data_IF_264235361787
#
_entry.id   IF_264235361787
#
_cell.length_a   1.000
_cell.length_b   1.000
_cell.length_c   1.000
_cell.angle_alpha   90.00
_cell.angle_beta   90.00
_cell.angle_gamma   90.00
#
_symmetry.space_group_name_H-M   'P 1'
#
loop_
_entity.id
_entity.type
_entity.pdbx_description
1 polymer ?
#
# COMPACT_ATOMS: atom_id res chain seq x y z
N UNK A 1 5.72 -16.58 -1.33
CA UNK A 1 4.46 -16.13 -1.32
C UNK A 1 5.22 -14.87 -0.61
N UNK A 2 5.25 -13.79 -1.76
CA UNK A 2 5.77 -12.37 -1.80
C UNK A 2 4.82 -11.33 -1.61
N UNK A 3 5.27 -10.45 -0.48
CA UNK A 3 4.17 -9.65 0.22
C UNK A 3 4.69 -8.26 0.42
N UNK A 4 4.49 -6.77 -0.80
CA UNK A 4 4.64 -5.74 -0.24
C UNK A 4 4.01 -5.19 0.70
N UNK A 5 4.80 -3.99 1.53
CA UNK A 5 4.64 -3.53 2.20
C UNK A 5 4.67 -1.75 2.25
N UNK A 6 4.13 -0.88 1.87
CA UNK A 6 4.17 0.33 1.18
C UNK A 6 3.72 0.87 1.91
N UNK A 7 3.94 2.69 1.67
CA UNK A 7 3.32 3.77 2.00
C UNK A 7 2.66 4.60 0.75
N UNK A 8 1.84 4.84 0.41
CA UNK A 8 1.09 5.52 -0.04
C UNK A 8 1.08 7.33 -0.28
N UNK A 9 2.49 7.92 -1.62
CA UNK A 9 3.30 8.74 -1.58
C UNK A 9 2.39 9.75 -2.22
N UNK A 10 3.14 10.75 -2.61
CA UNK A 10 2.69 11.83 -3.53
C UNK A 10 2.84 11.81 -5.14
N UNK A 11 3.37 10.71 -5.15
CA UNK A 11 3.99 9.79 -6.34
C UNK A 11 3.44 9.18 -6.93
N UNK A 12 1.93 8.29 -5.77
CA UNK A 12 1.27 7.38 -6.08
C UNK A 12 0.08 7.49 -6.97
N UNK A 13 -0.67 7.34 -7.63
CA UNK A 13 -0.23 6.32 -8.57
C UNK A 13 0.74 6.56 -9.84
N UNK A 14 0.79 7.65 -10.01
CA UNK A 14 1.54 8.27 -11.22
C UNK A 14 2.36 9.55 -10.43
N UNK A 15 3.61 9.90 -11.21
CA UNK A 15 4.47 10.75 -10.77
C UNK A 15 3.76 12.22 -11.49
N UNK A 16 3.44 13.15 -10.79
CA UNK A 16 3.03 14.10 -10.99
C UNK A 16 3.38 14.44 -12.54
N UNK A 17 4.72 14.66 -12.50
CA UNK A 17 5.31 15.35 -13.89
C UNK A 17 5.07 14.21 -14.72
N UNK A 18 4.55 15.01 -16.15
CA UNK A 18 4.74 14.22 -17.33
C UNK A 18 5.77 14.00 -17.82
N UNK A 19 6.29 12.83 -18.50
CA UNK A 19 7.30 12.74 -19.53
C UNK A 19 6.87 12.67 -20.49
N UNK A 20 7.06 13.51 -22.00
CA UNK A 20 5.99 13.62 -23.25
C UNK A 20 4.44 13.92 -23.33
N UNK A 21 4.34 13.90 -21.79
CA UNK A 21 3.04 14.16 -21.99
C UNK A 21 2.07 13.11 -21.92
N UNK A 22 2.63 11.57 -21.18
CA UNK A 22 2.09 11.02 -20.40
C UNK A 22 2.87 10.79 -18.81
N UNK A 23 1.72 10.63 -18.32
CA UNK A 23 1.84 10.44 -16.49
C UNK A 23 2.72 8.96 -16.67
N UNK A 24 3.77 9.19 -15.87
CA UNK A 24 4.82 8.17 -15.70
C UNK A 24 4.04 7.34 -14.50
N UNK A 25 4.60 5.75 -14.30
CA UNK A 25 4.19 4.91 -13.49
C UNK A 25 4.65 5.61 -12.05
N UNK A 26 4.11 5.94 -10.73
CA UNK A 26 4.86 5.81 -9.68
C UNK A 26 5.35 4.60 -8.82
N UNK A 27 6.62 4.77 -7.90
CA UNK A 27 7.19 3.53 -7.61
C UNK A 27 6.52 2.20 -7.43
N UNK A 28 5.29 2.47 -6.75
CA UNK A 28 4.77 1.11 -6.44
C UNK A 28 4.23 0.10 -7.74
N UNK A 29 3.79 1.25 -8.70
CA UNK A 29 3.11 0.53 -10.15
C UNK A 29 4.28 0.01 -10.93
N UNK A 30 5.46 0.64 -11.26
CA UNK A 30 6.95 -0.06 -11.44
C UNK A 30 7.42 -1.14 -10.78
N UNK A 31 7.08 -1.18 -9.77
CA UNK A 31 7.99 -2.38 -8.95
C UNK A 31 6.64 -3.45 -9.21
N UNK A 32 5.62 -3.11 -9.61
CA UNK A 32 4.72 -4.00 -9.72
C UNK A 32 4.94 -4.59 -10.90
N UNK A 33 5.56 -3.42 -11.74
CA UNK A 33 5.84 -4.13 -13.67
C UNK A 33 6.93 -5.30 -13.68
N UNK A 34 7.67 -4.97 -12.48
CA UNK A 34 9.28 -6.27 -12.57
C UNK A 34 8.93 -7.13 -11.44
N UNK A 35 8.23 -6.84 -10.82
CA UNK A 35 8.19 -8.11 -9.72
C UNK A 35 6.62 -8.18 -9.52
N UNK A 36 6.56 -9.94 -9.61
CA UNK A 36 4.67 -10.62 -8.80
C UNK A 36 4.79 -10.20 -7.55
N UNK A 37 3.89 -9.71 -7.00
CA UNK A 37 3.47 -10.24 -5.52
C UNK A 37 2.21 -10.71 -5.18
N UNK A 38 1.90 -11.65 -4.25
CA UNK A 38 0.60 -12.44 -3.72
C UNK A 38 -0.42 -11.26 -3.08
N UNK A 39 0.09 -10.41 -2.43
CA UNK A 39 -0.28 -9.25 -1.60
C UNK A 39 0.68 -7.93 -1.70
N UNK A 40 -0.60 -6.96 -1.44
CA UNK A 40 -0.06 -5.46 -1.06
C UNK A 40 -0.63 -4.99 0.06
N UNK A 41 0.27 -4.20 1.01
CA UNK A 41 -0.02 -3.79 2.18
C UNK A 41 0.17 -1.79 2.20
N UNK A 42 -0.68 -1.80 1.32
CA UNK A 42 -0.95 -0.09 1.32
C UNK A 42 -1.24 0.62 2.70
N UNK A 43 -0.49 1.46 3.19
CA UNK A 43 -0.19 2.26 4.64
C UNK A 43 -0.48 3.77 3.68
N UNK A 44 -1.56 4.74 4.40
CA UNK A 44 -1.66 5.79 4.09
C UNK A 44 -2.03 6.66 5.60
N UNK A 45 -2.31 8.44 5.57
CA UNK A 45 -2.26 8.74 6.79
C UNK A 45 -3.43 9.95 5.67
N UNK A 46 -4.26 10.56 7.11
CA UNK A 46 -5.63 11.19 6.63
C UNK A 46 -5.19 12.40 5.39
N UNK A 47 -4.19 12.82 4.79
CA UNK A 47 -3.67 13.40 3.74
C UNK A 47 -3.13 12.38 2.23
N UNK A 48 -3.07 11.27 2.67
CA UNK A 48 -2.74 10.72 1.36
C UNK A 48 -3.52 9.50 1.21
N UNK A 49 -4.86 9.37 1.59
CA UNK A 49 -6.38 8.58 1.72
C UNK A 49 -6.33 8.15 -0.13
N UNK A 50 -6.61 9.48 -0.73
CA UNK A 50 -6.86 9.65 -2.58
C UNK A 50 -5.95 8.77 -2.99
N UNK A 51 -4.85 8.92 -2.65
CA UNK A 51 -3.99 8.54 -3.97
C UNK A 51 -3.58 6.73 -3.59
N UNK A 52 -3.53 6.25 -2.35
CA UNK A 52 -3.90 5.20 -1.85
C UNK A 52 -4.63 4.52 -2.41
N UNK A 53 -6.31 5.23 -2.54
CA UNK A 53 -7.41 4.58 -3.16
C UNK A 53 -7.23 4.57 -4.53
N UNK A 54 -6.73 5.49 -5.65
CA UNK A 54 -6.37 5.38 -6.84
C UNK A 54 -5.02 4.21 -7.08
N UNK A 55 -4.20 4.07 -6.60
CA UNK A 55 -3.04 3.19 -6.37
C UNK A 55 -3.40 1.88 -5.86
N UNK A 56 -4.84 1.54 -5.42
CA UNK A 56 -5.27 0.65 -5.08
C UNK A 56 -6.23 -0.01 -6.33
N UNK A 57 -6.89 0.89 -7.10
CA UNK A 57 -7.16 0.72 -8.14
C UNK A 57 -6.46 0.76 -9.73
N UNK A 58 -5.93 1.13 -9.36
CA UNK A 58 -4.55 0.68 -10.67
C UNK A 58 -3.89 -0.78 -10.54
N UNK A 59 -3.48 -1.11 -8.96
CA UNK A 59 -3.24 -2.24 -8.83
C UNK A 59 -4.28 -3.66 -9.59
N UNK A 60 -5.46 -2.95 -9.31
CA UNK A 60 -6.68 -4.17 -9.11
C UNK A 60 -6.52 -4.41 -10.85
N UNK A 61 -6.64 -3.23 -11.67
CA UNK A 61 -7.03 -3.09 -13.08
C UNK A 61 -5.56 -3.94 -13.37
N UNK A 62 -4.34 -3.96 -13.51
CA UNK A 62 -3.17 -4.65 -13.92
C UNK A 62 -2.46 -5.81 -13.68
N UNK A 63 -3.23 -6.10 -12.58
CA UNK A 63 -2.71 -7.37 -11.57
C UNK A 63 -4.05 -8.27 -10.62
N UNK A 64 -4.91 -8.65 -11.44
CA UNK A 64 -6.02 -9.07 -10.57
C UNK A 64 -6.10 -9.94 -9.51
N UNK A 65 -4.92 -10.68 -9.86
CA UNK A 65 -4.68 -11.59 -8.93
C UNK A 65 -4.02 -11.46 -7.80
N UNK A 66 -3.30 -9.86 -7.41
CA UNK A 66 -3.04 -9.41 -6.29
C UNK A 66 -3.94 -8.70 -5.55
N UNK A 67 -3.66 -9.55 -4.08
CA UNK A 67 -4.87 -9.08 -3.10
C UNK A 67 -3.94 -7.63 -2.17
N UNK A 68 -4.86 -6.71 -2.55
CA UNK A 68 -4.51 -5.40 -1.77
C UNK A 68 -5.36 -4.67 -0.43
N UNK A 69 -4.88 -4.68 0.29
CA UNK A 69 -5.45 -3.76 1.54
C UNK A 69 -4.88 -2.57 2.00
N UNK A 70 -5.79 -1.45 1.98
CA UNK A 70 -5.22 -0.05 2.91
C UNK A 70 -5.29 -0.22 4.14
N UNK A 71 -4.71 0.46 4.90
CA UNK A 71 -4.03 0.52 6.29
C UNK A 71 -4.04 1.95 6.40
N UNK A 72 -5.34 2.74 7.49
CA UNK A 72 -5.31 3.88 7.63
C UNK A 72 -4.88 4.23 8.74
N UNK A 73 -3.81 4.75 8.94
CA UNK A 73 -2.41 4.74 10.11
C UNK A 73 -2.82 6.25 10.59
N UNK A 74 -3.28 6.51 11.85
CA UNK A 74 -3.54 7.68 12.71
C UNK A 74 -2.06 8.34 13.26
N UNK A 75 -1.03 8.38 12.23
CA UNK A 75 0.43 8.98 12.39
C UNK A 75 -0.29 11.05 11.79
N UNK A 76 0.21 11.68 12.72
CA UNK A 76 0.08 13.05 12.19
C UNK A 76 0.92 13.46 11.48
N UNK A 77 2.33 12.95 11.48
CA UNK A 77 3.42 13.60 10.65
C UNK A 77 4.23 12.09 10.76
N UNK A 78 4.23 11.82 8.80
CA UNK A 78 4.89 10.57 8.30
C UNK A 78 6.86 10.89 8.70
N UNK A 79 6.97 11.81 9.06
CA UNK A 79 8.25 12.53 9.21
C UNK A 79 8.70 12.30 10.49
N UNK A 80 7.73 12.01 11.25
CA UNK A 80 8.09 11.56 12.96
C UNK A 80 8.52 10.35 13.37
N UNK A 81 9.48 9.90 13.21
CA UNK A 81 10.13 8.66 13.29
C UNK A 81 10.19 7.90 14.91
N UNK A 82 9.49 8.58 15.41
CA UNK A 82 9.41 8.84 17.02
C UNK A 82 7.95 7.98 17.05
N UNK A 83 6.79 8.57 16.71
CA UNK A 83 5.48 8.26 16.47
C UNK A 83 5.49 7.13 15.63
N UNK A 84 6.76 6.73 14.89
CA UNK A 84 6.60 5.07 14.30
C UNK A 84 6.65 3.79 14.96
N UNK A 85 7.20 4.11 16.15
CA UNK A 85 8.02 3.25 17.01
C UNK A 85 6.47 2.13 17.66
N UNK A 86 5.17 2.84 17.84
CA UNK A 86 3.91 2.26 17.42
C UNK A 86 3.54 1.50 16.12
N UNK A 87 4.27 1.55 15.40
CA UNK A 87 3.69 1.15 14.25
C UNK A 87 4.43 -0.61 14.05
N UNK A 88 4.82 -1.01 14.75
CA UNK A 88 5.46 -2.01 15.41
C UNK A 88 3.80 -3.51 15.41
N UNK A 89 2.81 -2.16 15.79
CA UNK A 89 1.35 -2.70 15.90
C UNK A 89 0.50 -2.77 14.59
N UNK A 90 0.62 -1.92 13.42
CA UNK A 90 0.54 -1.73 12.38
C UNK A 90 0.67 -3.46 11.77
N UNK A 91 2.13 -4.13 11.92
CA UNK A 91 2.50 -5.16 11.25
C UNK A 91 1.45 -6.18 11.75
N UNK A 92 1.08 -5.74 13.30
CA UNK A 92 0.17 -6.39 14.07
C UNK A 92 -1.03 -7.00 13.33
N UNK A 93 -1.73 -5.95 13.23
CA UNK A 93 -2.82 -5.85 12.22
C UNK A 93 -3.00 -6.36 10.69
N UNK A 94 -1.59 -6.45 10.01
CA UNK A 94 -1.79 -7.60 9.14
C UNK A 94 -1.41 -9.06 9.10
N UNK A 95 -1.68 -9.10 10.25
CA UNK A 95 -1.45 -10.85 10.18
C UNK A 95 -3.06 -11.23 10.02
N UNK A 96 -2.66 -12.50 9.29
CA UNK A 96 -4.02 -13.18 8.88
C UNK A 96 -5.17 -13.38 9.97
N UNK A 97 -6.26 -13.06 10.08
CA UNK A 97 -7.41 -13.46 10.90
C UNK A 97 -7.12 -14.99 11.50
N UNK A 98 -6.74 -15.60 12.86
CA UNK A 98 -6.53 -17.20 12.84
C UNK A 98 -7.98 -17.37 12.75
N UNK A 99 -8.18 -18.83 11.91
CA UNK A 99 -9.31 -19.40 11.54
C UNK A 99 -9.92 -19.53 13.04
N UNK A 100 -11.21 -19.55 13.47
CA UNK A 100 -12.10 -19.97 14.44
C UNK A 100 -11.42 -21.18 14.64
N UNK A 101 -11.02 -21.63 15.55
CA UNK A 101 -10.73 -23.23 15.84
C UNK A 101 -12.24 -24.06 16.16
N UNK A 102 -12.46 -24.67 15.03
CA UNK A 102 -14.03 -25.39 15.32
C UNK A 102 -13.16 -26.33 16.38
N UNK A 103 -14.48 -26.18 17.56
CA UNK A 103 -14.61 -26.90 18.47
C UNK A 103 -15.44 -27.91 18.28
N UNK A 104 -14.39 -29.46 18.08
CA UNK A 104 -15.18 -30.26 18.42
C UNK A 104 -15.15 -30.56 19.63
#
# INVERSE_FOLDING_TARGET
MDILFTFAGNHDPFNPETVKGVFTDGPVLTLLAERSFHAIHIFTNPSSIPNAQQLQQEISRRASDVRTRIHNIDIPDPTDYEALFPASEILRQCRPNKRPRNQI
#
